data_IF_707755908334
#
_entry.id   IF_707755908334
#
_cell.length_a   1.000
_cell.length_b   1.000
_cell.length_c   1.000
_cell.angle_alpha   90.00
_cell.angle_beta   90.00
_cell.angle_gamma   90.00
#
_symmetry.space_group_name_H-M   'P 1'
#
loop_
_entity.id
_entity.type
_entity.pdbx_description
1 polymer ?
#
# COMPACT_ATOMS: atom_id res chain seq x y z
N UNK A 1 10.97 4.21 6.77
CA UNK A 1 10.20 3.43 7.15
C UNK A 1 9.79 2.17 6.31
N UNK A 2 9.82 1.13 6.99
CA UNK A 2 9.51 -0.22 6.08
C UNK A 2 8.13 -0.80 6.75
N UNK A 3 6.70 -0.69 5.41
CA UNK A 3 5.40 -1.06 5.49
C UNK A 3 5.51 -2.65 5.29
N UNK A 4 5.29 -3.82 5.84
CA UNK A 4 4.45 -4.67 5.17
C UNK A 4 3.47 -4.74 3.90
N UNK A 5 3.92 -5.10 2.80
CA UNK A 5 2.35 -5.24 1.81
C UNK A 5 2.18 -6.09 1.58
N UNK A 6 0.54 -6.51 0.71
CA UNK A 6 0.57 -7.97 -0.09
C UNK A 6 0.16 -6.96 -1.37
N UNK A 7 0.44 -7.94 -2.76
CA UNK A 7 0.82 -7.66 -3.93
C UNK A 7 -0.74 -8.36 -3.99
N UNK A 8 -2.14 -7.73 -4.73
CA UNK A 8 -3.29 -8.85 -4.79
C UNK A 8 -3.64 -8.01 -6.35
N UNK A 9 -4.14 -8.87 -7.33
CA UNK A 9 -4.89 -8.79 -8.35
C UNK A 9 -6.24 -9.05 -8.72
N UNK A 10 -6.96 -8.42 -9.66
CA UNK A 10 -8.30 -8.51 -10.19
C UNK A 10 -8.42 -7.99 -11.09
N UNK A 11 -9.55 -8.65 -12.10
CA UNK A 11 -10.11 -8.76 -13.43
C UNK A 11 -8.84 -7.57 -14.06
N UNK A 12 -8.14 -7.54 -13.95
CA UNK A 12 -6.20 -7.27 -14.61
C UNK A 12 -5.79 -5.92 -13.74
N UNK A 13 -6.74 -5.83 -12.76
CA UNK A 13 -5.81 -4.95 -12.26
C UNK A 13 -5.14 -5.05 -10.58
N UNK A 14 -3.99 -4.65 -10.73
CA UNK A 14 -2.51 -4.78 -9.72
C UNK A 14 -3.23 -3.95 -8.37
N UNK A 15 -3.32 -4.27 -7.44
CA UNK A 15 -3.61 -3.51 -5.95
C UNK A 15 -1.96 -3.64 -5.59
N UNK A 16 -1.86 -3.06 -4.08
CA UNK A 16 -0.71 -3.07 -3.32
C UNK A 16 -2.30 -2.75 -1.94
N UNK A 17 -1.46 -3.90 -1.05
CA UNK A 17 -2.58 -3.78 0.33
C UNK A 17 -1.80 -3.49 1.52
N UNK A 18 -1.91 -2.62 1.85
CA UNK A 18 -1.50 -2.23 3.29
C UNK A 18 -2.34 -2.26 4.52
N UNK A 19 -1.49 -3.34 5.77
CA UNK A 19 -2.51 -3.66 7.18
C UNK A 19 -2.01 -1.79 8.00
N UNK A 20 -2.30 -0.63 7.61
CA UNK A 20 -1.98 0.20 8.78
C UNK A 20 -2.78 0.25 10.01
N UNK A 21 -3.48 -0.92 10.50
CA UNK A 21 -4.21 -1.07 11.61
C UNK A 21 -3.08 -1.36 12.75
N UNK A 22 -2.66 -2.59 12.34
CA UNK A 22 -1.44 -3.68 13.02
C UNK A 22 -0.14 -2.44 13.06
N UNK A 23 -0.05 -1.34 12.19
CA UNK A 23 1.25 -1.11 11.69
C UNK A 23 1.68 0.72 12.16
N UNK A 24 -0.06 1.22 12.66
CA UNK A 24 0.18 2.13 13.01
C UNK A 24 0.83 3.24 11.71
N UNK A 25 0.98 3.66 10.75
CA UNK A 25 1.71 4.52 9.33
C UNK A 25 0.30 5.16 8.71
N UNK A 26 0.84 6.83 8.56
CA UNK A 26 0.02 7.07 7.72
C UNK A 26 0.59 7.98 6.95
N UNK A 27 0.14 7.73 5.35
CA UNK A 27 0.97 8.25 4.18
C UNK A 27 0.07 9.25 3.42
N UNK A 28 1.12 9.74 3.23
CA UNK A 28 0.74 11.62 1.99
C UNK A 28 0.49 10.85 0.61
N UNK A 29 -0.40 11.69 0.04
CA UNK A 29 -0.88 11.57 -1.30
C UNK A 29 0.75 11.55 -2.29
N UNK A 30 1.87 12.23 -1.90
CA UNK A 30 2.58 12.40 -2.70
C UNK A 30 3.57 10.72 -2.23
N UNK A 31 3.44 10.27 -1.44
CA UNK A 31 4.02 8.89 -0.74
C UNK A 31 3.37 7.82 -1.66
N UNK A 32 2.14 7.81 -1.72
CA UNK A 32 1.17 6.76 -2.44
C UNK A 32 1.75 7.20 -3.54
N UNK A 33 1.70 8.31 -4.61
CA UNK A 33 2.20 8.28 -6.01
C UNK A 33 3.01 7.10 -6.23
N UNK A 34 4.27 7.38 -5.05
CA UNK A 34 5.70 6.65 -5.31
C UNK A 34 5.73 4.95 -5.13
N UNK A 35 4.25 4.42 -5.05
CA UNK A 35 4.24 2.78 -4.93
C UNK A 35 3.44 2.90 -6.11
N UNK A 36 3.71 3.75 -7.17
CA UNK A 36 3.06 3.11 -8.71
C UNK A 36 4.42 3.10 -9.32
#
# INVERSE_FOLDING_TARGET
MQIPFTKMHGLGNDFIVLDLVSNGASLTSEQIRQLA
#
